data_IF_985263464771
#
_entry.id   IF_985263464771
#
_cell.length_a   1.000
_cell.length_b   1.000
_cell.length_c   1.000
_cell.angle_alpha   90.00
_cell.angle_beta   90.00
_cell.angle_gamma   90.00
#
_symmetry.space_group_name_H-M   'P 1'
#
loop_
_entity.id
_entity.type
_entity.pdbx_description
1 polymer ?
#
# COMPACT_ATOMS: atom_id res chain seq x y z
N UNK A 1 -24.27 29.56 34.30
CA UNK A 1 -24.37 30.16 32.62
C UNK A 1 -22.92 30.45 32.04
N UNK A 2 -21.82 31.22 32.98
CA UNK A 2 -19.92 31.04 32.38
C UNK A 2 -19.93 29.61 32.26
N UNK A 3 -19.38 28.52 33.35
CA UNK A 3 -19.25 27.28 33.49
C UNK A 3 -19.57 26.74 32.09
N UNK A 4 -20.65 26.30 31.86
CA UNK A 4 -21.64 25.94 30.32
C UNK A 4 -20.84 26.34 29.26
N UNK A 5 -21.09 27.27 28.93
CA UNK A 5 -20.09 28.01 27.94
C UNK A 5 -18.64 27.31 27.85
N UNK A 6 -17.83 27.77 29.04
CA UNK A 6 -16.57 27.49 28.98
C UNK A 6 -16.21 26.03 28.37
N UNK A 7 -17.12 24.92 28.84
CA UNK A 7 -16.92 23.63 28.36
C UNK A 7 -17.23 23.36 26.83
N UNK A 8 -18.42 24.00 26.59
CA UNK A 8 -18.92 23.96 25.13
C UNK A 8 -17.49 24.48 24.39
N UNK A 9 -17.03 25.51 24.53
CA UNK A 9 -16.01 25.99 23.66
C UNK A 9 -14.86 25.39 23.78
N UNK A 10 -14.34 24.46 25.14
CA UNK A 10 -13.17 23.49 25.02
C UNK A 10 -13.66 22.06 23.83
N UNK A 11 -15.18 21.51 24.31
CA UNK A 11 -15.05 20.80 23.23
C UNK A 11 -14.93 21.11 21.80
N UNK A 12 -15.03 21.94 21.03
CA UNK A 12 -15.10 22.82 19.88
C UNK A 12 -13.41 22.73 19.39
N UNK A 13 -12.78 23.58 20.25
CA UNK A 13 -11.15 23.19 19.81
C UNK A 13 -10.59 21.88 20.39
N UNK A 14 -11.10 21.12 20.89
CA UNK A 14 -10.56 19.53 21.01
C UNK A 14 -11.23 19.01 19.29
N UNK A 15 -12.25 19.18 18.81
CA UNK A 15 -12.97 18.47 17.97
C UNK A 15 -12.25 18.75 16.64
N UNK A 16 -11.51 20.05 16.53
CA UNK A 16 -10.75 21.04 15.78
C UNK A 16 -9.53 20.22 15.18
N UNK A 17 -8.70 19.18 16.40
CA UNK A 17 -7.26 19.17 16.34
C UNK A 17 -7.53 17.84 15.38
N UNK A 18 -8.65 17.03 15.78
CA UNK A 18 -8.92 15.85 14.65
C UNK A 18 -9.08 15.82 13.51
N UNK A 19 -9.22 16.74 13.02
CA UNK A 19 -9.41 16.86 11.35
C UNK A 19 -7.84 17.07 10.66
N UNK A 20 -7.36 18.07 11.52
CA UNK A 20 -5.98 18.55 11.12
C UNK A 20 -4.83 17.03 11.31
N UNK A 21 -4.93 16.56 12.51
CA UNK A 21 -4.18 15.57 12.78
C UNK A 21 -4.12 14.18 11.33
N UNK A 22 -5.87 14.16 10.84
CA UNK A 22 -6.16 13.34 9.94
C UNK A 22 -5.58 13.79 8.55
N UNK A 23 -5.72 15.30 8.25
CA UNK A 23 -5.09 15.72 7.09
C UNK A 23 -3.31 15.72 6.80
N UNK A 24 -2.96 15.83 7.93
CA UNK A 24 -1.49 16.28 7.96
C UNK A 24 -1.05 13.93 7.82
N UNK A 25 -1.83 13.15 8.58
CA UNK A 25 -1.37 11.38 8.13
C UNK A 25 -1.85 11.24 6.53
N UNK A 26 -2.61 11.88 6.32
CA UNK A 26 -3.22 11.73 4.61
C UNK A 26 -2.25 12.29 3.69
N UNK A 27 -1.14 13.54 4.05
CA UNK A 27 -0.27 14.03 3.78
C UNK A 27 0.88 13.32 3.75
N UNK A 28 1.26 12.96 4.40
CA UNK A 28 2.72 12.00 5.01
C UNK A 28 2.81 10.76 4.78
N UNK A 29 1.81 10.00 4.43
CA UNK A 29 1.38 8.54 3.92
C UNK A 29 1.60 8.84 2.45
N UNK A 30 0.90 9.55 1.45
CA UNK A 30 1.08 9.58 0.10
C UNK A 30 2.27 9.84 -0.20
N UNK A 31 3.30 10.62 0.40
CA UNK A 31 4.73 10.94 0.28
C UNK A 31 5.43 9.07 0.18
N UNK A 32 4.82 8.78 1.50
CA UNK A 32 5.59 7.08 2.40
C UNK A 32 4.87 6.16 1.11
N UNK A 33 4.18 6.32 0.68
CA UNK A 33 3.02 5.35 -0.49
C UNK A 33 4.80 5.43 -1.53
N UNK A 34 4.80 6.52 -2.43
CA UNK A 34 6.42 6.21 -3.44
C UNK A 34 7.32 5.76 -3.00
N UNK A 35 7.76 5.93 -1.51
CA UNK A 35 9.30 5.25 -1.36
C UNK A 35 8.77 3.88 -1.18
N UNK A 36 7.23 3.28 -0.55
CA UNK A 36 6.65 1.63 -0.01
C UNK A 36 7.49 1.62 -1.63
N UNK A 37 6.42 1.70 -2.73
CA UNK A 37 6.42 1.32 -3.83
C UNK A 37 7.81 0.79 -4.59
N UNK A 38 8.39 2.25 -4.52
CA UNK A 38 10.40 2.10 -4.66
C UNK A 38 10.71 0.84 -4.22
N UNK A 39 10.42 0.36 -3.12
CA UNK A 39 11.16 -0.29 -2.13
C UNK A 39 10.94 -1.92 -2.63
N UNK A 40 9.48 -1.76 -2.90
CA UNK A 40 8.87 -3.14 -3.55
C UNK A 40 9.18 -3.63 -5.08
N UNK A 41 8.94 -2.26 -5.82
CA UNK A 41 9.90 -2.58 -7.14
C UNK A 41 11.14 -2.91 -7.15
N UNK A 42 12.35 -2.52 -6.08
CA UNK A 42 13.91 -2.99 -6.14
C UNK A 42 14.03 -4.54 -5.51
N UNK A 43 12.86 -4.62 -4.42
CA UNK A 43 13.18 -5.94 -4.12
C UNK A 43 12.67 -7.07 -5.09
N UNK A 44 11.64 -6.94 -6.06
CA UNK A 44 10.68 -7.46 -7.04
C UNK A 44 11.95 -7.56 -8.32
N UNK A 45 12.89 -6.35 -8.51
CA UNK A 45 14.22 -6.44 -9.88
C UNK A 45 15.39 -7.41 -9.27
N UNK A 46 15.54 -7.05 -8.26
CA UNK A 46 17.18 -7.95 -7.15
C UNK A 46 16.84 -9.64 -6.68
N UNK A 47 15.40 -9.84 -7.11
CA UNK A 47 14.69 -11.01 -6.71
C UNK A 47 14.73 -11.23 -5.43
N UNK A 48 14.79 -10.69 -4.21
CA UNK A 48 14.34 -10.32 -2.79
C UNK A 48 13.25 -10.68 -2.52
N UNK A 49 13.00 -11.96 -2.97
CA UNK A 49 11.35 -12.54 -2.59
C UNK A 49 11.00 -12.05 -1.18
N UNK A 50 11.87 -12.92 -0.49
CA UNK A 50 11.57 -11.88 1.12
C UNK A 50 11.77 -11.20 1.44
N UNK A 51 11.62 -10.00 1.04
CA UNK A 51 11.74 -8.43 1.35
C UNK A 51 10.54 -8.61 1.12
N UNK A 52 9.65 -8.78 -0.21
CA UNK A 52 7.96 -8.48 -0.50
C UNK A 52 7.46 -9.52 0.61
N UNK A 53 7.76 -10.24 0.62
CA UNK A 53 7.15 -10.81 2.42
C UNK A 53 6.58 -9.94 3.08
N UNK A 54 7.45 -9.84 3.68
CA UNK A 54 7.43 -8.56 4.72
C UNK A 54 6.30 -7.05 4.42
N UNK A 55 6.48 -6.68 3.49
CA UNK A 55 5.52 -5.84 3.08
C UNK A 55 4.11 -5.83 2.98
N UNK A 56 3.94 -7.40 2.60
CA UNK A 56 2.47 -7.82 2.85
C UNK A 56 1.72 -8.54 4.24
N UNK A 57 0.23 -7.57 4.26
CA UNK A 57 -0.65 -8.56 5.30
C UNK A 57 -0.16 -9.67 5.12
N UNK A 58 -0.35 -11.10 6.49
CA UNK A 58 -0.29 -12.40 6.56
C UNK A 58 -1.90 -12.63 6.22
N UNK A 59 -2.00 -13.27 5.14
CA UNK A 59 -3.04 -13.46 5.14
C UNK A 59 -2.93 -14.95 3.98
N UNK A 60 -3.98 -16.01 3.68
CA UNK A 60 -3.91 -16.94 2.58
C UNK A 60 -3.61 -16.63 1.30
N UNK A 61 -4.27 -15.51 0.48
CA UNK A 61 -4.33 -14.99 -0.42
C UNK A 61 -2.91 -14.57 -0.59
N UNK A 62 -2.08 -13.65 0.23
CA UNK A 62 -0.71 -13.41 0.22
C UNK A 62 0.06 -14.47 0.40
N UNK A 63 0.32 -15.28 1.00
CA UNK A 63 0.87 -16.46 0.64
C UNK A 63 1.22 -17.15 -0.63
N UNK A 64 -0.03 -17.27 -0.81
CA UNK A 64 -0.47 -17.40 -2.13
C UNK A 64 0.21 -16.88 -3.45
N UNK A 65 0.18 -16.11 -3.39
CA UNK A 65 0.71 -14.96 -4.04
C UNK A 65 2.42 -15.08 -4.05
N UNK A 66 2.68 -15.17 -3.12
CA UNK A 66 4.40 -15.20 -2.66
C UNK A 66 5.13 -16.64 -3.44
N UNK A 67 4.31 -17.46 -2.85
CA UNK A 67 4.29 -19.04 -3.60
C UNK A 67 4.53 -18.67 -5.23
N UNK A 68 4.09 -18.32 -5.94
CA UNK A 68 4.11 -17.85 -7.24
C UNK A 68 4.74 -16.98 -7.88
N UNK A 69 5.17 -15.75 -6.73
CA UNK A 69 6.17 -15.01 -7.09
C UNK A 69 7.65 -15.67 -7.06
N UNK A 70 8.04 -16.28 -5.86
CA UNK A 70 8.85 -17.39 -5.59
C UNK A 70 9.20 -18.43 -6.89
N UNK A 71 8.09 -19.01 -7.30
CA UNK A 71 7.93 -19.62 -8.62
C UNK A 71 9.10 -19.37 -9.63
N UNK A 72 8.55 -18.21 -10.21
CA UNK A 72 8.71 -17.56 -11.33
C UNK A 72 10.30 -16.83 -11.36
N UNK A 73 10.98 -16.61 -9.98
CA UNK A 73 11.87 -16.22 -9.88
C UNK A 73 12.98 -17.06 -9.90
N UNK A 74 12.15 -19.05 -9.96
CA UNK A 74 13.40 -19.97 -9.78
C UNK A 74 13.55 -19.84 -11.38
N UNK A 75 11.89 -19.40 -12.35
CA UNK A 75 12.72 -20.21 -13.54
C UNK A 75 13.75 -18.61 -14.45
N UNK A 76 14.44 -18.11 -13.65
CA UNK A 76 14.90 -17.31 -14.29
C UNK A 76 14.43 -16.09 -15.17
N UNK A 77 13.26 -16.56 -15.52
CA UNK A 77 12.56 -15.20 -16.61
C UNK A 77 12.92 -13.92 -16.21
N UNK A 78 13.24 -13.08 -16.99
CA UNK A 78 13.11 -11.81 -16.88
C UNK A 78 11.90 -11.01 -16.49
N UNK A 79 11.52 -10.57 -15.73
CA UNK A 79 10.08 -10.00 -14.77
C UNK A 79 9.97 -8.48 -15.02
N UNK A 80 9.33 -7.43 -15.57
CA UNK A 80 9.02 -6.34 -15.99
C UNK A 80 8.04 -6.43 -14.64
N UNK A 81 8.48 -4.93 -13.98
CA UNK A 81 6.99 -4.54 -13.04
C UNK A 81 7.01 -2.88 -13.44
N UNK A 82 5.54 -2.61 -13.55
CA UNK A 82 5.21 -1.55 -13.84
C UNK A 82 4.09 -1.05 -13.11
N UNK A 83 4.01 0.04 -12.02
CA UNK A 83 3.13 0.25 -11.22
C UNK A 83 2.86 1.49 -11.76
N UNK A 84 1.38 2.00 -11.88
CA UNK A 84 0.47 3.14 -11.90
C UNK A 84 0.31 3.49 -10.84
N UNK A 85 0.44 4.92 -10.66
CA UNK A 85 0.00 5.76 -9.26
C UNK A 85 -1.10 5.76 -9.23
N UNK A 86 -1.86 5.41 -8.19
CA UNK A 86 -3.21 4.75 -7.48
C UNK A 86 -3.76 6.26 -6.91
N UNK A 87 -5.64 5.87 -7.64
CA UNK A 87 -6.41 7.02 -6.65
C UNK A 87 -6.19 7.24 -5.35
N UNK A 88 -5.57 7.92 -4.91
CA UNK A 88 -5.69 8.06 -3.39
C UNK A 88 -7.10 8.37 -2.38
N UNK A 89 -7.32 7.22 -1.78
CA UNK A 89 -8.30 6.95 -1.04
C UNK A 89 -7.99 6.85 0.41
N UNK A 90 -7.37 7.56 1.21
CA UNK A 90 -7.15 6.94 2.53
C UNK A 90 -8.12 6.53 3.19
N UNK A 91 -7.43 5.33 4.29
CA UNK A 91 -6.37 5.09 4.48
C UNK A 91 -5.80 3.69 3.56
N UNK A 92 -7.03 3.33 2.45
CA UNK A 92 -6.64 2.02 1.55
C UNK A 92 -6.43 2.52 0.17
N UNK A 93 -5.77 2.26 -0.77
CA UNK A 93 -5.44 2.60 -1.98
C UNK A 93 -5.46 1.44 -2.82
N UNK A 94 -5.68 1.53 -3.71
CA UNK A 94 -5.69 0.68 -5.19
C UNK A 94 -5.00 1.25 -6.03
N UNK A 95 -4.14 -0.08 -6.53
CA UNK A 95 -2.82 0.10 -7.92
C UNK A 95 -2.83 -0.07 -8.99
N UNK A 96 -2.53 -0.16 -9.71
CA UNK A 96 -2.44 -1.37 -10.85
C UNK A 96 -0.61 -1.77 -10.87
N UNK A 97 -1.17 -2.76 -10.95
CA UNK A 97 0.50 -3.29 -11.54
C UNK A 97 0.32 -3.61 -12.87
N UNK A 98 1.44 -4.06 -14.11
CA UNK A 98 1.55 -5.08 -15.08
C UNK A 98 3.07 -5.59 -14.63
N UNK A 99 2.92 -7.15 -15.00
CA UNK A 99 3.77 -8.22 -14.92
C UNK A 99 3.99 -8.42 -16.42
N UNK A 100 5.12 -8.03 -16.69
CA UNK A 100 5.43 -8.74 -18.13
C UNK A 100 6.33 -9.81 -17.63
N UNK A 101 6.31 -11.01 -18.28
CA UNK A 101 7.51 -12.03 -18.45
C UNK A 101 7.39 -12.28 -19.92
N UNK A 102 8.48 -13.09 -20.40
CA UNK A 102 8.73 -13.37 -22.06
C UNK A 102 7.39 -12.28 -22.80
N UNK A 103 7.20 -13.06 -23.27
CA UNK A 103 6.03 -12.33 -24.28
C UNK A 103 4.45 -11.93 -24.19
N UNK A 104 4.76 -12.28 -21.91
CA UNK A 104 3.43 -12.11 -21.80
C UNK A 104 3.02 -10.95 -20.96
N UNK A 105 1.85 -10.21 -20.37
CA UNK A 105 2.04 -9.48 -19.84
C UNK A 105 0.57 -9.51 -19.24
N UNK A 106 0.35 -9.53 -18.08
CA UNK A 106 -0.46 -10.00 -16.90
C UNK A 106 -0.75 -8.43 -15.93
N UNK A 107 -2.16 -8.17 -16.10
CA UNK A 107 -2.50 -7.11 -15.15
C UNK A 107 -3.06 -7.61 -14.04
N UNK A 108 -2.93 -6.50 -12.99
CA UNK A 108 -3.28 -7.12 -11.50
C UNK A 108 -3.79 -5.71 -10.80
N UNK A 109 -4.78 -5.46 -10.15
CA UNK A 109 -5.06 -4.60 -9.17
C UNK A 109 -4.14 -4.66 -7.56
N UNK A 110 -3.29 -4.21 -7.47
CA UNK A 110 -2.99 -4.24 -5.73
C UNK A 110 -3.53 -3.14 -4.61
N UNK A 111 -4.19 -4.01 -3.81
CA UNK A 111 -5.04 -3.04 -2.69
C UNK A 111 -3.67 -2.66 -1.50
N UNK A 112 -3.80 -1.97 -1.31
CA UNK A 112 -2.97 -1.10 0.26
C UNK A 112 -3.43 -0.20 1.34
N UNK A 113 -2.73 -0.75 2.11
CA UNK A 113 -3.64 -0.38 3.43
C UNK A 113 -2.20 0.49 3.83
N UNK A 114 -2.85 1.73 4.88
CA UNK A 114 -2.03 2.46 5.93
C UNK A 114 -2.62 1.94 7.16
N UNK A 115 -1.63 1.31 8.10
CA UNK A 115 -1.91 1.12 9.36
C UNK A 115 -0.36 0.97 9.78
N UNK A 116 -0.56 1.41 10.99
CA UNK A 116 0.58 1.99 12.23
C UNK A 116 2.09 2.98 11.22
N UNK A 117 1.49 3.92 10.86
CA UNK A 117 2.60 4.65 10.12
C UNK A 117 3.06 4.12 9.01
N UNK A 118 2.61 2.70 8.44
CA UNK A 118 3.26 1.96 7.00
C UNK A 118 2.30 1.55 6.03
N UNK A 119 2.90 1.10 5.04
CA UNK A 119 1.90 0.99 4.28
C UNK A 119 2.28 -0.20 4.20
N UNK A 120 1.21 -1.47 3.38
CA UNK A 120 0.55 -2.27 3.46
C UNK A 120 0.33 -3.17 2.12
N UNK A 121 0.26 -3.69 1.50
CA UNK A 121 0.10 -4.63 0.13
C UNK A 121 -0.98 -5.77 1.40
N UNK A 122 -2.46 -5.48 1.09
CA UNK A 122 -3.08 -6.30 1.76
C UNK A 122 -4.02 -7.29 0.71
N UNK A 123 -4.14 -6.93 -0.43
CA UNK A 123 -4.04 -7.83 -1.21
C UNK A 123 -3.83 -7.87 -2.89
N UNK A 124 -4.29 -8.74 -3.64
CA UNK A 124 -3.92 -8.46 -4.99
C UNK A 124 -4.67 -9.42 -6.17
N UNK A 125 -5.56 -8.88 -7.03
CA UNK A 125 -6.47 -9.57 -7.65
C UNK A 125 -6.11 -9.23 -9.24
N UNK A 126 -5.61 -10.52 -10.13
CA UNK A 126 -5.77 -10.17 -11.56
C UNK A 126 -6.88 -9.97 -12.26
N UNK A 127 -6.76 -9.18 -12.80
CA UNK A 127 -7.89 -8.24 -14.24
C UNK A 127 -7.79 -9.41 -15.16
N UNK A 128 -8.99 -9.81 -15.31
CA UNK A 128 -9.78 -10.57 -16.21
C UNK A 128 -9.77 -9.65 -17.89
#
# INVERSE_FOLDING_TARGET
MKKVLTVIFLIYLFASCSNLSSKTEQNFSREQWKFFVSEVKEALEEKKIENLQEKMLVNVKNKYLYQELVKLNIQRQEIQFYFKEPEYNFPKIQGLVAIQYGDRTEYFTIFYVWKQGKWWIYDLEKRR
#
